data_IF_447285356010
#
_entry.id   IF_447285356010
#
_cell.length_a   1.000
_cell.length_b   1.000
_cell.length_c   1.000
_cell.angle_alpha   90.00
_cell.angle_beta   90.00
_cell.angle_gamma   90.00
#
_symmetry.space_group_name_H-M   'P 1'
#
loop_
_entity.id
_entity.type
_entity.pdbx_description
1 polymer ?
#
# COMPACT_ATOMS: atom_id res chain seq x y z
N UNK A 1 -37.78 30.41 -34.47
CA UNK A 1 -36.49 29.91 -35.83
C UNK A 1 -36.75 28.06 -35.41
N UNK A 2 -36.36 27.59 -36.38
CA UNK A 2 -36.56 25.81 -36.56
C UNK A 2 -34.96 25.27 -36.09
N UNK A 3 -35.43 24.27 -35.25
CA UNK A 3 -34.16 22.95 -34.72
C UNK A 3 -34.08 22.21 -35.81
N UNK A 4 -32.79 21.21 -36.27
CA UNK A 4 -32.10 20.69 -37.16
C UNK A 4 -32.23 19.00 -36.56
N UNK A 5 -32.42 18.10 -36.96
CA UNK A 5 -32.48 16.83 -36.82
C UNK A 5 -31.69 15.90 -37.43
N UNK A 6 -31.77 14.41 -37.27
CA UNK A 6 -31.20 13.69 -38.41
C UNK A 6 -29.79 13.71 -39.00
N UNK A 7 -29.13 12.42 -39.20
CA UNK A 7 -29.38 11.24 -38.53
C UNK A 7 -27.53 10.38 -39.14
N UNK A 8 -27.82 9.37 -39.40
CA UNK A 8 -28.26 7.99 -39.37
C UNK A 8 -27.48 6.71 -39.61
N UNK A 9 -27.73 5.39 -38.69
CA UNK A 9 -27.89 4.38 -38.92
C UNK A 9 -26.77 3.45 -39.17
N UNK A 10 -25.99 2.82 -37.86
CA UNK A 10 -26.17 0.99 -38.60
C UNK A 10 -24.80 0.70 -39.73
N UNK A 11 -24.09 -0.03 -39.20
CA UNK A 11 -23.14 -1.13 -38.93
C UNK A 11 -22.17 -1.87 -38.54
N UNK A 12 -21.53 -2.99 -38.21
CA UNK A 12 -22.36 -4.15 -38.61
C UNK A 12 -20.58 -5.23 -38.81
N UNK A 13 -20.43 -6.29 -37.91
CA UNK A 13 -19.76 -7.18 -37.46
C UNK A 13 -18.86 -7.72 -35.83
N UNK A 14 -19.57 -8.73 -35.47
CA UNK A 14 -19.51 -10.03 -36.06
C UNK A 14 -17.80 -10.65 -36.50
N UNK A 15 -16.65 -10.98 -35.91
CA UNK A 15 -15.80 -11.71 -36.20
C UNK A 15 -15.78 -12.96 -35.07
N UNK A 16 -16.23 -14.07 -35.49
CA UNK A 16 -15.91 -15.39 -35.36
C UNK A 16 -14.60 -15.45 -35.47
N UNK A 17 -13.67 -16.37 -34.91
CA UNK A 17 -12.48 -16.88 -35.37
C UNK A 17 -12.47 -17.71 -34.30
N UNK A 18 -12.33 -19.21 -33.98
CA UNK A 18 -12.27 -20.18 -35.26
C UNK A 18 -11.19 -21.57 -34.78
N UNK A 19 -12.19 -22.37 -34.07
CA UNK A 19 -11.40 -23.90 -33.75
C UNK A 19 -10.52 -24.47 -34.65
N UNK A 20 -9.39 -25.05 -34.22
CA UNK A 20 -8.79 -25.16 -35.24
C UNK A 20 -7.19 -26.22 -35.06
N UNK A 21 -7.82 -27.62 -33.71
CA UNK A 21 -7.01 -28.35 -33.55
C UNK A 21 -7.58 -29.34 -33.27
N UNK A 22 -7.47 -30.77 -34.43
CA UNK A 22 -7.80 -32.58 -34.57
C UNK A 22 -7.25 -33.11 -35.28
N UNK A 23 -6.76 -34.42 -34.84
CA UNK A 23 -5.96 -34.93 -35.06
C UNK A 23 -4.58 -35.84 -33.86
N UNK A 24 -4.44 -36.70 -33.44
CA UNK A 24 -5.46 -37.90 -33.07
C UNK A 24 -4.96 -38.83 -34.21
N UNK A 25 -4.17 -39.83 -33.31
CA UNK A 25 -4.27 -41.55 -33.70
C UNK A 25 -3.96 -42.47 -32.02
N UNK A 26 -4.34 -43.38 -32.50
CA UNK A 26 -4.58 -44.48 -31.45
C UNK A 26 -3.27 -45.93 -31.03
N UNK A 27 -2.89 -45.58 -29.68
CA UNK A 27 -2.10 -46.88 -29.55
C UNK A 27 -2.69 -47.29 -28.58
N UNK A 28 -3.26 -49.23 -28.50
CA UNK A 28 -4.03 -49.84 -27.71
C UNK A 28 -2.43 -50.57 -26.72
N UNK A 29 -2.60 -50.61 -25.14
CA UNK A 29 -1.75 -51.11 -24.80
C UNK A 29 -2.19 -51.94 -23.18
N UNK A 30 -3.41 -52.68 -23.26
CA UNK A 30 -3.84 -53.48 -22.20
C UNK A 30 -4.26 -52.81 -20.98
N UNK A 31 -5.21 -52.77 -19.75
CA UNK A 31 -5.36 -52.62 -18.35
C UNK A 31 -5.09 -53.72 -17.11
N UNK A 32 -4.36 -53.33 -16.24
CA UNK A 32 -4.24 -54.42 -15.08
C UNK A 32 -5.70 -53.61 -13.88
N UNK A 33 -6.56 -54.43 -14.21
CA UNK A 33 -7.39 -54.55 -12.83
C UNK A 33 -6.97 -54.96 -12.17
N UNK A 34 -7.16 -54.71 -10.56
CA UNK A 34 -6.95 -55.70 -9.55
C UNK A 34 -8.45 -55.07 -8.53
N UNK A 35 -9.44 -55.60 -7.83
CA UNK A 35 -10.40 -55.27 -7.25
C UNK A 35 -9.94 -55.26 -5.59
N UNK A 36 -10.49 -54.48 -4.94
CA UNK A 36 -10.41 -53.93 -3.70
C UNK A 36 -12.02 -53.98 -3.65
N UNK A 37 -12.79 -54.66 -3.25
CA UNK A 37 -14.31 -54.68 -2.84
C UNK A 37 -14.34 -53.49 -1.83
N UNK A 38 -15.98 -52.83 -1.56
CA UNK A 38 -16.24 -52.29 -0.42
C UNK A 38 -15.20 -52.50 0.84
N UNK A 39 -15.21 -51.92 1.95
CA UNK A 39 -15.45 -51.42 3.40
C UNK A 39 -15.94 -50.19 3.97
N UNK A 40 -16.95 -49.40 4.17
CA UNK A 40 -17.11 -48.81 5.42
C UNK A 40 -16.25 -47.37 5.55
N UNK A 41 -16.98 -46.10 5.46
CA UNK A 41 -17.24 -45.07 6.21
C UNK A 41 -15.77 -44.51 6.86
N UNK A 42 -15.13 -44.15 6.28
CA UNK A 42 -13.98 -43.49 6.15
C UNK A 42 -14.79 -41.78 6.44
N UNK A 43 -14.85 -41.05 7.24
CA UNK A 43 -14.84 -40.04 7.86
C UNK A 43 -13.64 -38.81 6.66
N UNK A 44 -13.33 -38.24 6.17
CA UNK A 44 -12.19 -38.04 5.48
C UNK A 44 -11.67 -36.38 6.36
N UNK A 45 -11.52 -36.75 7.45
CA UNK A 45 -10.95 -35.41 8.92
C UNK A 45 -10.20 -35.05 7.86
N UNK A 46 -10.64 -33.96 7.10
CA UNK A 46 -9.87 -32.64 6.94
C UNK A 46 -8.50 -32.60 7.42
N UNK A 47 -7.35 -32.55 7.01
CA UNK A 47 -6.44 -32.48 8.18
C UNK A 47 -6.32 -31.32 8.99
N UNK A 48 -6.56 -31.40 10.58
CA UNK A 48 -6.67 -30.33 11.25
C UNK A 48 -5.75 -29.48 11.34
N UNK A 49 -6.28 -27.82 10.97
CA UNK A 49 -5.13 -27.34 10.77
C UNK A 49 -4.58 -26.61 12.31
N UNK A 50 -3.08 -26.85 12.20
CA UNK A 50 -2.59 -26.81 13.73
C UNK A 50 -3.18 -26.02 14.61
N UNK A 51 -3.50 -25.52 15.66
CA UNK A 51 -4.04 -24.50 16.75
C UNK A 51 -2.90 -23.88 16.61
N UNK A 52 -3.56 -22.56 16.16
CA UNK A 52 -2.66 -21.15 16.19
C UNK A 52 -1.88 -20.95 17.52
N UNK A 53 -0.56 -20.54 17.29
CA UNK A 53 -0.39 -20.10 18.51
C UNK A 53 -0.80 -18.80 19.01
N UNK A 54 -0.53 -18.51 20.42
CA UNK A 54 -1.28 -17.68 21.42
C UNK A 54 -0.49 -16.11 20.67
N UNK A 55 0.72 -16.28 20.30
CA UNK A 55 1.12 -14.39 19.21
C UNK A 55 0.54 -14.97 17.51
N UNK A 56 0.52 -15.91 17.43
CA UNK A 56 -0.42 -16.43 15.89
C UNK A 56 -1.97 -15.31 16.26
N UNK A 57 -2.54 -16.01 17.35
CA UNK A 57 -4.15 -14.90 17.42
C UNK A 57 -4.19 -13.48 17.98
N UNK A 58 -2.81 -13.15 18.50
CA UNK A 58 -2.59 -11.83 19.10
C UNK A 58 -2.35 -10.91 17.75
N UNK A 59 -1.63 -11.59 17.16
CA UNK A 59 -1.17 -10.62 15.58
C UNK A 59 -2.72 -10.70 14.74
N UNK A 60 -3.33 -11.69 14.80
CA UNK A 60 -4.33 -11.95 13.66
C UNK A 60 -5.39 -10.93 14.15
N UNK A 61 -6.04 -10.57 15.69
CA UNK A 61 -6.99 -9.96 16.12
C UNK A 61 -6.63 -8.40 15.92
N UNK A 62 -4.99 -7.75 15.86
CA UNK A 62 -4.17 -6.73 16.01
C UNK A 62 -4.62 -6.73 14.50
N UNK A 63 -4.18 -7.21 13.69
CA UNK A 63 -4.57 -7.17 11.91
C UNK A 63 -6.06 -7.13 12.10
N UNK A 64 -7.08 -7.64 12.56
CA UNK A 64 -8.56 -7.80 12.00
C UNK A 64 -9.06 -5.94 12.69
N UNK A 65 -8.40 -5.54 13.58
CA UNK A 65 -8.21 -4.29 13.94
C UNK A 65 -8.02 -2.74 13.51
N UNK A 66 -7.00 -3.11 12.96
CA UNK A 66 -6.16 -2.40 11.80
C UNK A 66 -7.33 -3.04 10.63
N UNK A 67 -7.70 -4.03 10.25
CA UNK A 67 -8.32 -3.75 8.93
C UNK A 67 -9.84 -3.29 8.92
N UNK A 68 -10.83 -3.38 10.57
CA UNK A 68 -11.64 -2.18 10.17
C UNK A 68 -11.58 -0.98 10.46
N UNK A 69 -10.30 -0.23 10.14
CA UNK A 69 -10.04 0.93 10.20
C UNK A 69 -10.24 1.42 8.68
N UNK A 70 -9.45 0.87 8.14
CA UNK A 70 -9.67 1.25 6.85
C UNK A 70 -10.88 0.87 5.42
N UNK A 71 -11.69 -0.01 6.44
CA UNK A 71 -13.13 0.08 5.74
C UNK A 71 -14.10 0.99 6.41
N UNK A 72 -13.76 2.10 6.87
CA UNK A 72 -14.35 3.22 7.08
C UNK A 72 -13.52 4.59 6.32
N UNK A 73 -14.43 4.78 5.39
CA UNK A 73 -13.81 6.22 4.66
C UNK A 73 -13.27 7.56 6.12
N UNK A 74 -12.17 7.98 5.42
CA UNK A 74 -11.34 9.12 6.02
C UNK A 74 -12.56 10.16 6.15
N UNK A 75 -12.58 10.85 7.52
CA UNK A 75 -13.18 12.26 7.72
C UNK A 75 -12.01 13.28 7.64
N UNK A 76 -12.65 14.30 7.12
CA UNK A 76 -11.63 15.61 7.27
C UNK A 76 -11.13 15.23 8.78
N UNK A 77 -9.52 15.76 8.29
CA UNK A 77 -9.19 16.11 9.79
C UNK A 77 -9.16 15.76 10.85
N UNK A 78 -9.33 14.43 10.25
CA UNK A 78 -9.41 12.95 11.55
C UNK A 78 -7.86 12.74 11.83
N UNK A 79 -7.20 13.54 12.44
CA UNK A 79 -6.04 13.15 13.23
C UNK A 79 -6.16 12.01 14.13
N UNK A 80 -6.89 11.54 14.62
CA UNK A 80 -7.01 10.45 15.55
C UNK A 80 -7.30 9.17 14.78
N UNK A 81 -8.06 9.21 13.71
CA UNK A 81 -7.92 7.96 13.06
C UNK A 81 -6.94 8.00 11.90
N UNK A 82 -6.13 9.05 11.42
CA UNK A 82 -5.02 9.23 11.01
C UNK A 82 -3.85 8.20 11.87
N UNK A 83 -3.81 8.42 13.25
CA UNK A 83 -2.90 8.48 14.01
C UNK A 83 -2.84 6.70 14.61
N UNK A 84 -4.30 6.23 14.55
CA UNK A 84 -4.22 4.84 14.64
C UNK A 84 -4.34 4.13 13.97
N UNK A 85 -4.48 4.32 12.73
CA UNK A 85 -4.24 3.57 11.23
C UNK A 85 -2.61 3.45 11.00
N UNK A 86 -1.99 4.44 11.03
CA UNK A 86 -0.53 3.99 11.12
C UNK A 86 0.30 4.19 11.88
N UNK A 87 -0.25 4.13 13.62
CA UNK A 87 0.38 3.35 14.19
C UNK A 87 -0.16 1.83 14.56
N UNK A 88 -1.45 1.51 14.30
CA UNK A 88 -1.97 0.29 13.89
C UNK A 88 -1.27 -0.73 12.90
N UNK A 89 -0.66 0.21 11.85
CA UNK A 89 0.09 -0.59 10.45
C UNK A 89 1.62 -1.10 11.36
N UNK A 90 2.21 -0.46 11.95
CA UNK A 90 3.59 -0.46 12.13
C UNK A 90 3.93 -1.90 12.85
N UNK A 91 3.66 -2.22 14.01
CA UNK A 91 3.29 -3.53 14.91
C UNK A 91 3.17 -4.43 13.93
N UNK A 92 2.09 -4.53 12.62
CA UNK A 92 1.91 -5.72 11.86
C UNK A 92 2.92 -5.69 11.27
N UNK A 93 4.02 -5.02 10.67
CA UNK A 93 4.92 -4.76 9.83
C UNK A 93 6.37 -5.31 10.71
N UNK A 94 6.16 -5.01 11.92
CA UNK A 94 7.12 -5.71 12.73
C UNK A 94 7.52 -7.25 13.64
N UNK A 95 5.59 -7.83 13.93
CA UNK A 95 5.85 -8.65 14.31
C UNK A 95 5.98 -9.82 13.45
N UNK A 96 5.93 -11.10 14.10
CA UNK A 96 6.62 -12.53 13.30
C UNK A 96 6.03 -12.91 11.96
N UNK A 97 4.36 -12.96 12.07
CA UNK A 97 3.62 -12.82 10.76
C UNK A 97 3.69 -12.66 9.56
N UNK A 98 3.99 -13.14 8.86
CA UNK A 98 4.30 -12.93 6.97
C UNK A 98 3.10 -12.99 6.73
N UNK A 99 1.65 -14.14 6.82
CA UNK A 99 0.52 -13.12 6.16
C UNK A 99 0.32 -11.97 6.35
N UNK A 100 0.06 -11.71 7.87
CA UNK A 100 -0.53 -10.07 7.68
C UNK A 100 0.28 -9.09 7.00
N UNK A 101 1.66 -9.30 6.89
CA UNK A 101 2.61 -8.66 6.53
C UNK A 101 2.69 -8.35 4.92
N UNK A 102 2.26 -9.35 4.34
CA UNK A 102 1.60 -9.53 3.17
C UNK A 102 0.18 -9.05 2.29
N UNK A 103 -0.78 -9.27 3.72
CA UNK A 103 -2.12 -8.58 3.13
C UNK A 103 -2.09 -7.41 3.50
N UNK A 104 -1.37 -6.78 4.33
CA UNK A 104 -1.64 -4.74 5.02
C UNK A 104 -1.59 -4.10 3.07
N UNK A 105 -0.50 -4.08 2.28
CA UNK A 105 -0.03 -3.42 1.64
C UNK A 105 -1.39 -4.10 0.60
N UNK A 106 -1.79 -5.43 0.56
CA UNK A 106 -3.12 -5.66 -0.55
C UNK A 106 -3.88 -5.06 0.04
N UNK A 107 -4.55 -4.74 1.07
CA UNK A 107 -5.98 -4.08 1.60
C UNK A 107 -5.77 -2.73 1.76
N UNK A 108 -4.71 -1.86 1.60
CA UNK A 108 -3.90 -0.54 1.41
C UNK A 108 -4.95 -0.26 -0.19
N UNK A 109 -4.59 -1.07 -0.64
CA UNK A 109 -4.77 -0.37 -2.12
C UNK A 109 -6.36 -1.19 -2.64
N UNK A 110 -7.16 -1.97 -2.23
CA UNK A 110 -8.14 -3.15 -2.42
C UNK A 110 -9.38 -1.66 -2.70
N UNK A 111 -9.94 -2.09 -3.97
CA UNK A 111 -11.26 -1.15 -4.13
C UNK A 111 -12.06 -1.22 -3.61
N UNK A 112 -12.23 -2.02 -3.05
CA UNK A 112 -13.08 -2.27 -1.29
C UNK A 112 -12.80 -1.67 -0.20
N UNK A 113 -11.94 -1.03 -0.23
CA UNK A 113 -11.15 -0.45 0.73
C UNK A 113 -11.38 1.26 0.87
N UNK A 114 -11.10 2.27 1.90
CA UNK A 114 -10.79 3.42 2.10
C UNK A 114 -8.93 3.41 1.93
N UNK A 115 -8.04 2.72 1.93
CA UNK A 115 -7.12 2.61 2.12
C UNK A 115 -6.02 3.67 1.25
N UNK A 116 -6.06 3.82 -0.09
CA UNK A 116 -5.97 4.74 -1.05
C UNK A 116 -6.42 6.62 -0.15
N UNK A 117 -7.86 6.68 0.27
CA UNK A 117 -8.48 7.48 0.33
C UNK A 117 -7.80 7.95 1.60
N UNK A 118 -7.37 7.25 2.73
CA UNK A 118 -6.72 7.68 3.80
C UNK A 118 -5.25 7.90 3.55
N UNK A 119 -4.76 7.61 3.04
CA UNK A 119 -3.30 8.18 2.34
C UNK A 119 -3.37 9.07 1.52
N UNK A 120 -4.45 9.45 0.74
CA UNK A 120 -4.48 10.66 -0.09
C UNK A 120 -4.75 11.86 0.99
N UNK A 121 -5.69 11.62 2.19
CA UNK A 121 -5.80 12.44 2.89
C UNK A 121 -4.66 12.92 3.92
N UNK A 122 -4.20 12.24 4.21
CA UNK A 122 -2.75 12.29 5.13
C UNK A 122 -1.62 13.02 3.97
N UNK A 123 -1.75 12.78 2.56
CA UNK A 123 -0.97 13.38 1.83
C UNK A 123 -1.48 14.62 1.83
N UNK A 124 -2.28 15.15 1.84
CA UNK A 124 -2.88 16.66 1.63
C UNK A 124 -2.80 17.52 2.94
N UNK A 125 -2.77 16.53 3.89
CA UNK A 125 -2.31 17.63 5.26
C UNK A 125 -0.96 18.21 5.77
N UNK A 126 -0.95 19.45 5.95
CA UNK A 126 -0.06 20.52 6.24
C UNK A 126 0.75 21.01 7.67
N UNK A 127 -0.71 20.88 8.50
CA UNK A 127 -0.28 21.03 9.90
C UNK A 127 -1.09 19.83 10.86
N UNK A 128 -0.98 20.10 11.75
CA UNK A 128 -1.61 19.12 12.84
C UNK A 128 -2.28 20.43 13.87
N UNK A 129 -2.94 20.06 15.02
CA UNK A 129 -3.80 20.93 15.70
C UNK A 129 -2.73 21.02 16.54
N UNK A 130 -1.76 19.54 16.90
CA UNK A 130 -0.75 20.43 17.91
C UNK A 130 0.13 20.82 17.67
N UNK A 131 0.57 21.82 16.37
CA UNK A 131 1.68 22.01 15.58
C UNK A 131 2.57 21.22 15.28
N UNK A 132 4.02 21.90 14.66
CA UNK A 132 5.00 20.70 14.09
C UNK A 132 5.06 20.01 14.41
N UNK A 133 6.00 19.72 16.00
CA UNK A 133 6.15 18.79 16.71
C UNK A 133 4.96 17.38 16.65
N UNK A 134 3.68 17.78 16.79
CA UNK A 134 2.59 16.81 16.68
C UNK A 134 2.35 16.53 15.17
N UNK A 135 2.78 17.32 13.96
CA UNK A 135 2.42 16.79 13.14
C UNK A 135 3.61 15.72 12.47
N UNK A 136 4.75 16.07 13.09
CA UNK A 136 6.20 14.85 12.70
C UNK A 136 5.45 13.87 13.34
N UNK A 137 4.80 13.59 14.64
CA UNK A 137 4.74 12.47 14.78
C UNK A 137 3.27 11.64 14.71
N UNK A 138 2.45 12.35 13.83
CA UNK A 138 1.42 11.94 13.04
C UNK A 138 1.96 11.56 12.34
N UNK A 139 2.88 11.82 10.79
CA UNK A 139 3.28 11.41 9.86
C UNK A 139 4.32 10.56 10.24
N UNK A 140 4.79 10.29 11.20
CA UNK A 140 6.30 9.32 10.96
C UNK A 140 5.63 8.23 10.81
N UNK A 141 4.71 7.14 11.90
CA UNK A 141 4.26 5.84 11.47
C UNK A 141 3.68 5.63 10.06
N UNK A 142 3.45 6.46 9.23
CA UNK A 142 3.18 5.98 7.62
C UNK A 142 4.27 5.98 6.95
N UNK A 143 5.08 6.59 7.26
CA UNK A 143 6.86 6.97 6.27
C UNK A 143 7.41 5.95 6.77
N UNK A 144 7.42 5.46 7.67
CA UNK A 144 8.24 3.80 8.31
C UNK A 144 7.42 3.14 8.05
N UNK A 145 5.66 2.41 7.49
CA UNK A 145 5.19 1.62 7.13
C UNK A 145 5.50 2.01 5.52
N UNK A 146 5.42 2.87 4.62
CA UNK A 146 5.88 2.70 3.29
C UNK A 146 7.20 1.74 2.89
N UNK A 147 8.13 2.58 3.71
CA UNK A 147 9.93 2.44 3.71
C UNK A 147 10.23 0.56 4.60
N UNK A 148 8.93 0.01 5.34
CA UNK A 148 9.63 -1.05 5.60
C UNK A 148 9.61 -2.36 4.92
N UNK A 149 10.97 -2.99 5.27
CA UNK A 149 11.12 -3.85 4.21
C UNK A 149 10.42 -4.84 3.53
N UNK A 150 9.38 -5.02 4.47
CA UNK A 150 8.22 -6.29 4.17
C UNK A 150 7.27 -5.77 2.76
N UNK A 151 7.38 -4.43 3.12
CA UNK A 151 7.12 -3.63 1.85
C UNK A 151 7.61 -3.37 0.61
N UNK A 152 9.13 -3.10 0.69
CA UNK A 152 10.13 -2.84 0.01
C UNK A 152 11.04 -3.96 -1.02
N UNK A 153 10.59 -5.26 -0.22
CA UNK A 153 11.86 -6.35 -0.51
C UNK A 153 10.75 -7.30 -1.24
N UNK A 154 9.56 -7.29 -0.76
CA UNK A 154 8.91 -8.64 -1.04
C UNK A 154 7.85 -8.84 -2.23
N UNK A 155 8.53 -9.33 -3.43
CA UNK A 155 8.44 -9.71 -4.67
C UNK A 155 6.11 -10.17 -4.69
N UNK A 156 6.14 -10.61 -3.47
CA UNK A 156 4.42 -11.22 -3.62
C UNK A 156 3.84 -9.82 -3.09
N UNK A 157 3.89 -9.00 -3.24
CA UNK A 157 3.25 -7.90 -2.94
C UNK A 157 3.42 -6.18 -3.59
N UNK A 158 4.71 -6.72 -4.40
CA UNK A 158 5.76 -5.80 -5.19
C UNK A 158 4.66 -4.92 -6.24
N UNK A 159 3.37 -5.70 -6.87
CA UNK A 159 2.28 -4.85 -7.30
C UNK A 159 1.50 -3.98 -7.33
N UNK A 160 1.47 -4.52 -5.30
CA UNK A 160 0.56 -3.57 -4.52
C UNK A 160 1.19 -2.28 -4.39
N UNK A 161 2.26 -2.32 -3.84
CA UNK A 161 3.62 -1.43 -3.27
C UNK A 161 3.96 -0.66 -4.48
N UNK A 162 3.46 -0.92 -5.71
CA UNK A 162 3.92 -0.22 -7.00
C UNK A 162 2.95 0.51 -7.33
N UNK A 163 1.58 0.31 -7.37
CA UNK A 163 0.21 0.99 -7.14
C UNK A 163 -0.16 2.14 -5.79
N UNK A 164 0.50 1.71 -5.11
CA UNK A 164 0.39 2.47 -3.63
C UNK A 164 1.38 3.96 -4.02
N UNK A 165 2.45 3.38 -4.23
CA UNK A 165 3.82 4.70 -4.65
C UNK A 165 3.41 5.16 -5.98
N UNK A 166 2.39 4.62 -6.90
CA UNK A 166 2.07 5.95 -7.89
C UNK A 166 0.58 6.43 -7.28
N UNK A 167 0.40 6.21 -6.74
CA UNK A 167 -0.59 6.50 -6.11
C UNK A 167 -0.13 8.00 -5.22
N UNK A 168 1.11 7.72 -4.41
CA UNK A 168 1.48 8.47 -3.50
C UNK A 168 2.23 9.61 -4.39
N UNK A 169 3.17 9.48 -5.44
CA UNK A 169 3.01 10.59 -6.37
C UNK A 169 2.35 11.14 -7.13
N UNK A 170 0.73 10.54 -7.15
CA UNK A 170 0.33 10.97 -8.33
C UNK A 170 0.76 11.83 -9.69
N UNK A 171 0.07 12.53 -10.78
CA UNK A 171 0.14 12.47 -12.08
C UNK A 171 1.91 13.45 -11.36
N UNK A 172 3.25 13.17 -12.15
CA UNK A 172 4.10 13.65 -12.40
C UNK A 172 4.72 14.21 -10.54
N UNK A 173 4.55 13.47 -9.85
CA UNK A 173 4.89 13.84 -8.96
C UNK A 173 4.10 14.65 -7.85
N UNK A 174 2.64 15.23 -8.39
CA UNK A 174 2.24 16.59 -7.77
C UNK A 174 1.28 16.38 -6.43
N UNK A 175 1.91 15.04 -5.71
CA UNK A 175 1.02 14.88 -4.57
C UNK A 175 2.13 14.67 -3.28
N UNK A 176 3.06 14.07 -3.91
CA UNK A 176 4.16 13.17 -2.75
C UNK A 176 5.19 14.74 -2.77
N UNK A 177 5.61 15.49 -3.89
CA UNK A 177 6.87 16.49 -4.37
C UNK A 177 6.25 17.83 -2.77
N UNK A 178 5.27 18.13 -3.09
CA UNK A 178 5.27 19.63 -2.09
C UNK A 178 4.89 18.06 -0.50
N UNK A 179 4.29 17.47 -0.13
CA UNK A 179 4.29 16.34 0.81
C UNK A 179 5.28 16.58 1.68
N UNK A 180 6.29 16.21 0.73
CA UNK A 180 7.94 15.64 1.33
C UNK A 180 8.88 17.46 1.49
N UNK A 181 8.79 18.11 1.38
CA UNK A 181 8.77 19.68 1.28
C UNK A 181 8.03 20.01 2.74
N UNK A 182 7.10 19.99 2.41
CA UNK A 182 6.05 20.32 3.75
C UNK A 182 7.04 19.64 5.08
N UNK A 183 6.90 18.79 4.71
CA UNK A 183 7.84 17.28 6.28
C UNK A 183 9.08 17.26 6.29
N UNK A 184 9.58 17.99 5.71
CA UNK A 184 11.50 18.40 5.25
C UNK A 184 10.91 19.36 6.01
N UNK A 185 10.89 20.75 5.75
CA UNK A 185 10.86 21.85 6.67
C UNK A 185 10.71 22.02 8.02
N UNK A 186 9.47 21.24 7.98
CA UNK A 186 8.59 20.73 9.60
C UNK A 186 9.79 19.96 10.21
N UNK A 187 10.57 19.59 9.76
CA UNK A 187 11.27 18.30 10.40
C UNK A 187 12.47 19.30 10.70
N UNK A 188 13.22 20.14 10.05
CA UNK A 188 14.25 21.50 10.29
C UNK A 188 13.95 22.12 11.14
N UNK A 189 12.50 22.74 11.04
CA UNK A 189 12.07 24.20 12.27
C UNK A 189 12.30 23.52 13.27
N UNK A 190 11.70 21.55 13.79
CA UNK A 190 11.40 21.05 15.08
C UNK A 190 12.92 20.78 15.41
N UNK A 191 14.14 20.82 14.65
CA UNK A 191 15.38 20.49 15.03
C UNK A 191 16.19 21.91 15.55
N UNK A 192 16.07 22.66 14.67
CA UNK A 192 16.57 24.12 14.72
C UNK A 192 16.33 24.82 16.20
N UNK A 193 14.71 25.18 16.29
CA UNK A 193 14.23 25.87 16.96
C UNK A 193 14.33 25.67 18.38
N UNK A 194 14.18 23.94 18.71
CA UNK A 194 14.10 23.10 19.56
C UNK A 194 12.90 23.37 20.78
N UNK A 195 12.29 23.66 20.32
CA UNK A 195 11.00 24.19 20.97
C UNK A 195 10.42 22.75 21.29
N UNK A 196 10.40 21.68 20.76
CA UNK A 196 9.66 20.83 21.01
C UNK A 196 10.32 19.57 21.28
N UNK A 197 9.87 18.96 22.36
CA UNK A 197 11.13 17.53 23.08
C UNK A 197 10.79 16.18 22.15
N UNK A 198 11.22 16.64 21.31
CA UNK A 198 11.25 15.31 19.95
C UNK A 198 12.64 14.88 20.22
N UNK A 199 12.96 13.64 20.49
CA UNK A 199 14.02 13.80 20.53
C UNK A 199 15.16 13.31 19.06
N UNK A 200 16.59 13.50 18.77
CA UNK A 200 16.68 13.76 17.94
C UNK A 200 16.99 12.58 17.27
N UNK A 201 17.16 10.89 17.76
CA UNK A 201 16.99 10.15 17.32
C UNK A 201 15.39 9.67 16.12
N UNK A 202 14.24 10.34 16.70
CA UNK A 202 12.94 10.46 15.81
C UNK A 202 13.27 11.13 15.22
N UNK A 203 14.15 12.63 14.58
CA UNK A 203 14.02 13.21 14.05
C UNK A 203 14.85 12.50 12.33
N UNK A 204 16.10 11.96 13.08
CA UNK A 204 16.95 10.82 12.60
C UNK A 204 16.32 9.54 11.49
N UNK A 205 15.64 9.14 12.28
CA UNK A 205 15.06 7.70 11.83
C UNK A 205 13.87 8.31 10.73
N UNK A 206 13.03 9.36 10.76
CA UNK A 206 11.88 9.52 9.80
C UNK A 206 12.94 10.72 8.41
N UNK A 207 13.75 10.97 8.87
CA UNK A 207 15.24 11.89 7.69
C UNK A 207 15.46 10.32 6.63
N UNK A 208 15.80 9.40 7.63
CA UNK A 208 16.13 8.37 6.72
C UNK A 208 14.80 7.30 5.67
N UNK A 209 13.91 7.80 6.81
CA UNK A 209 12.72 7.03 5.49
C UNK A 209 12.36 7.98 5.19
N UNK A 210 11.85 9.21 5.05
CA UNK A 210 11.89 9.77 3.95
C UNK A 210 12.71 10.32 3.06
N UNK A 211 14.05 10.12 3.14
CA UNK A 211 15.23 9.82 2.18
C UNK A 211 14.73 8.35 1.20
N UNK A 212 14.47 7.19 1.61
CA UNK A 212 13.99 6.03 1.53
C UNK A 212 12.58 6.09 0.41
N UNK A 213 11.90 6.44 1.01
CA UNK A 213 10.47 6.92 0.84
C UNK A 213 10.73 7.87 -0.84
N UNK A 214 11.26 8.92 -0.58
CA UNK A 214 11.50 9.81 -1.75
C UNK A 214 12.24 8.45 -3.18
N UNK A 215 13.50 7.97 -2.81
CA UNK A 215 14.41 7.34 -3.70
C UNK A 215 13.37 6.31 -4.06
N UNK A 216 12.38 4.99 -3.45
CA UNK A 216 11.94 4.31 -3.78
C UNK A 216 10.60 4.62 -5.09
N UNK A 217 9.97 5.97 -4.57
CA UNK A 217 9.22 6.67 -5.33
C UNK A 217 9.42 7.38 -6.50
N UNK A 218 10.71 7.83 -6.71
CA UNK A 218 11.73 8.10 -8.33
C UNK A 218 11.77 7.24 -8.65
N UNK A 219 11.98 5.65 -8.32
CA UNK A 219 12.44 4.63 -8.93
C UNK A 219 11.19 3.64 -9.41
N UNK A 220 10.29 3.81 -8.62
CA UNK A 220 8.81 3.05 -9.17
C UNK A 220 7.92 4.23 -9.76
N UNK A 221 8.13 5.51 -9.58
CA UNK A 221 7.06 6.22 -11.05
C UNK A 221 8.22 7.63 -11.69
N UNK A 222 8.81 6.91 -12.73
CA UNK A 222 9.54 7.93 -12.99
C UNK A 222 9.37 8.98 -13.72
N UNK A 223 8.16 9.10 -13.58
CA UNK A 223 7.48 10.88 -14.05
C UNK A 223 7.54 11.42 -12.94
N UNK A 224 7.48 11.37 -12.20
CA UNK A 224 8.18 12.37 -10.60
C UNK A 224 9.06 12.87 -10.62
N UNK A 225 9.92 12.32 -11.90
CA UNK A 225 11.47 12.68 -11.76
C UNK A 225 11.18 14.33 -12.86
N UNK A 226 9.83 14.62 -13.59
CA UNK A 226 10.39 15.34 -14.30
C UNK A 226 8.95 16.81 -13.48
N UNK A 227 9.18 16.36 -12.32
CA UNK A 227 8.57 17.57 -11.13
C UNK A 227 9.31 18.46 -11.23
N UNK A 228 8.69 20.06 -11.36
CA UNK A 228 9.76 21.53 -11.50
C UNK A 228 10.40 21.94 -9.97
N UNK A 229 9.61 21.61 -9.30
CA UNK A 229 9.46 21.47 -7.47
C UNK A 229 10.82 20.66 -7.03
N UNK A 230 10.61 19.80 -7.59
CA UNK A 230 12.33 18.28 -7.34
C UNK A 230 13.86 18.49 -6.98
N UNK A 231 14.20 19.38 -7.86
CA UNK A 231 15.27 20.01 -7.34
C UNK A 231 15.23 20.73 -6.01
N UNK A 232 14.47 21.90 -6.01
CA UNK A 232 14.02 22.06 -4.50
C UNK A 232 14.34 21.90 -3.72
N UNK A 233 13.52 20.29 -3.32
CA UNK A 233 13.63 19.67 -2.60
C UNK A 233 14.79 18.83 -2.50
N UNK A 234 15.27 18.32 -3.46
CA UNK A 234 17.03 17.79 -3.50
C UNK A 234 17.85 18.89 -2.69
N UNK A 235 18.09 20.36 -2.84
CA UNK A 235 18.34 20.75 -2.21
C UNK A 235 18.46 21.28 -0.93
N UNK A 236 17.60 20.95 -0.78
CA UNK A 236 16.92 21.26 1.03
C UNK A 236 18.02 19.98 1.91
N UNK A 237 18.16 19.28 1.64
CA UNK A 237 19.15 17.81 1.92
C UNK A 237 19.97 18.14 1.50
N UNK A 238 21.15 19.09 0.65
CA UNK A 238 22.12 19.19 0.60
C UNK A 238 22.92 20.64 1.32
N UNK A 239 22.09 21.55 1.57
CA UNK A 239 22.39 22.52 2.27
C UNK A 239 22.13 22.11 3.94
N UNK A 240 23.35 21.93 4.57
CA UNK A 240 23.47 21.35 6.15
C UNK A 240 23.09 22.47 6.55
N UNK A 241 21.89 22.57 7.70
CA UNK A 241 21.80 24.28 8.51
C UNK A 241 22.97 24.79 8.63
N UNK A 242 22.92 26.08 8.52
CA UNK A 242 23.95 26.85 8.89
C UNK A 242 23.64 27.49 10.39
#
# INVERSE_FOLDING_TARGET
MAPWRRGMRNRGSRFERGNGWRGGRRGRGRPCSNNAERSSNGNGERPSRPEDTYEQEEARADYIAWKRIIKTPPRQHDEKTVDRLWNGALPILNGGEREWKQMLPRDLVHEESFGLEHVGTLLAMRTSVGGPGAFVQLIRPFVLVITHWAFLDCLSVDTFVGALYTFIGGTNGTRAVPFFQNLCWTLVSVHVDKIFMTAASTIDTTLVAVSTALRELLRREPRARFNDDLPTLIDTWKTPCR
#
